data_IF_859762415101
#
_entry.id   IF_859762415101
#
_cell.length_a   1.000
_cell.length_b   1.000
_cell.length_c   1.000
_cell.angle_alpha   90.00
_cell.angle_beta   90.00
_cell.angle_gamma   90.00
#
_symmetry.space_group_name_H-M   'P 1'
#
loop_
_entity.id
_entity.type
_entity.pdbx_description
1 polymer ?
#
# COMPACT_ATOMS: atom_id res chain seq x y z
N UNK A 1 30.18 5.69 38.44
CA UNK A 1 29.28 5.52 37.74
C UNK A 1 28.67 5.53 35.90
N UNK A 2 29.75 6.04 35.36
CA UNK A 2 29.46 6.36 34.36
C UNK A 2 30.26 5.78 32.42
N UNK A 3 30.16 4.23 32.84
CA UNK A 3 31.14 3.66 31.79
C UNK A 3 30.57 2.54 31.82
N UNK A 4 29.42 2.26 31.44
CA UNK A 4 28.35 1.41 30.77
C UNK A 4 27.53 0.96 29.83
N UNK A 5 27.40 2.17 28.99
CA UNK A 5 26.78 2.81 27.56
C UNK A 5 27.82 2.25 26.59
N UNK A 6 27.61 0.75 26.61
CA UNK A 6 28.26 0.17 25.59
C UNK A 6 27.56 0.76 24.69
N UNK A 7 28.29 1.32 23.37
CA UNK A 7 27.66 1.34 21.36
C UNK A 7 27.26 0.23 21.49
N UNK A 8 26.27 -0.19 21.32
CA UNK A 8 25.33 -1.15 20.43
C UNK A 8 24.76 -0.33 19.24
N UNK A 9 26.46 -1.03 17.89
CA UNK A 9 26.35 -1.08 16.87
C UNK A 9 25.45 -1.10 16.76
N UNK A 10 24.27 -0.69 16.12
CA UNK A 10 22.82 -1.34 15.28
C UNK A 10 23.36 -2.29 14.37
N UNK A 11 23.52 -3.42 14.74
CA UNK A 11 23.70 -4.41 13.92
C UNK A 11 23.03 -4.95 12.98
N UNK A 12 22.55 -4.59 11.74
CA UNK A 12 21.43 -4.68 10.77
C UNK A 12 21.76 -6.19 10.17
N UNK A 13 22.92 -6.44 10.05
CA UNK A 13 23.27 -7.39 9.66
C UNK A 13 22.88 -8.93 9.03
N UNK A 14 22.08 -8.98 10.40
CA UNK A 14 21.51 -10.41 10.94
C UNK A 14 20.03 -10.70 10.95
N UNK A 15 19.06 -9.44 10.63
CA UNK A 15 17.33 -9.60 10.60
C UNK A 15 17.13 -9.96 9.56
N UNK A 16 18.22 -9.40 7.98
CA UNK A 16 17.22 -9.62 6.93
C UNK A 16 17.73 -10.76 5.99
N UNK A 17 18.83 -11.98 6.67
CA UNK A 17 19.83 -13.02 5.70
C UNK A 17 18.43 -13.85 5.75
N UNK A 18 17.42 -14.19 6.75
CA UNK A 18 16.27 -14.85 6.90
C UNK A 18 15.54 -15.27 5.64
N UNK A 19 15.43 -14.37 5.19
CA UNK A 19 14.15 -14.41 4.22
C UNK A 19 14.80 -14.91 2.72
N UNK A 20 16.44 -14.23 2.52
CA UNK A 20 16.96 -14.67 1.57
C UNK A 20 17.24 -16.66 2.05
N UNK A 21 18.17 -17.01 2.88
CA UNK A 21 18.31 -18.37 3.15
C UNK A 21 17.12 -19.17 2.62
N UNK A 22 15.84 -18.64 3.61
CA UNK A 22 14.41 -19.30 2.61
C UNK A 22 14.49 -19.23 1.27
N UNK A 23 14.67 -17.80 0.45
CA UNK A 23 14.07 -18.30 -0.87
C UNK A 23 15.48 -18.55 -1.65
N UNK A 24 16.65 -18.78 -0.72
CA UNK A 24 17.75 -19.70 -1.45
C UNK A 24 17.07 -20.97 -1.91
N UNK A 25 16.92 -22.03 -0.01
CA UNK A 25 16.22 -23.03 -0.46
C UNK A 25 15.12 -23.33 -1.20
N UNK A 26 14.27 -22.36 -1.54
CA UNK A 26 13.13 -22.28 -2.40
C UNK A 26 13.74 -22.11 -3.79
N UNK A 27 14.05 -21.39 -4.29
CA UNK A 27 15.02 -21.47 -5.69
C UNK A 27 16.11 -22.32 -6.09
N UNK A 28 16.57 -23.10 -5.06
CA UNK A 28 17.46 -24.36 -4.98
C UNK A 28 16.55 -25.45 -5.46
N UNK A 29 15.49 -25.56 -4.92
CA UNK A 29 14.30 -26.81 -5.14
C UNK A 29 13.49 -26.83 -6.03
N UNK A 30 13.21 -25.49 -6.26
CA UNK A 30 12.02 -25.02 -7.00
C UNK A 30 12.35 -24.25 -8.82
N UNK A 31 13.64 -23.64 -8.84
CA UNK A 31 14.21 -23.45 -9.88
C UNK A 31 14.71 -24.59 -11.27
N UNK A 32 14.93 -25.56 -10.54
CA UNK A 32 15.71 -26.77 -11.78
C UNK A 32 14.11 -27.38 -12.19
N UNK A 33 13.08 -27.79 -11.19
CA UNK A 33 12.12 -28.20 -11.38
C UNK A 33 10.93 -27.11 -12.25
N UNK A 34 10.85 -26.10 -12.17
CA UNK A 34 10.16 -25.34 -12.66
C UNK A 34 8.91 -24.80 -12.27
N UNK A 35 8.79 -25.18 -10.96
CA UNK A 35 7.79 -25.63 -9.95
C UNK A 35 7.06 -24.33 -9.48
N UNK A 36 5.74 -23.34 -9.77
CA UNK A 36 5.64 -21.98 -8.79
C UNK A 36 4.73 -22.31 -7.92
N UNK A 37 4.29 -23.32 -7.60
CA UNK A 37 3.31 -23.89 -6.68
C UNK A 37 3.54 -22.77 -4.85
N UNK A 38 4.60 -22.97 -4.72
CA UNK A 38 5.03 -22.77 -3.62
C UNK A 38 5.34 -21.33 -3.35
N UNK A 39 5.64 -20.70 -4.83
CA UNK A 39 6.70 -19.40 -4.21
C UNK A 39 6.00 -18.32 -3.39
N UNK A 40 4.63 -17.96 -3.50
CA UNK A 40 3.65 -16.84 -2.08
C UNK A 40 4.19 -17.44 -0.95
N UNK A 41 4.28 -19.21 -0.63
CA UNK A 41 4.13 -19.90 0.54
C UNK A 41 5.77 -19.46 0.78
N UNK A 42 6.83 -19.68 0.21
CA UNK A 42 7.71 -19.21 0.77
C UNK A 42 8.16 -17.38 1.16
N UNK A 43 7.40 -16.60 0.33
CA UNK A 43 7.48 -15.23 0.46
C UNK A 43 6.90 -15.19 1.55
N UNK A 44 5.35 -15.98 2.57
CA UNK A 44 5.12 -15.69 3.63
C UNK A 44 5.91 -16.05 4.80
N UNK A 45 6.57 -17.59 4.63
CA UNK A 45 7.01 -18.31 5.27
C UNK A 45 8.48 -17.33 5.71
N UNK A 46 9.13 -16.95 4.88
CA UNK A 46 10.28 -16.31 4.39
C UNK A 46 9.96 -14.63 5.45
N UNK A 47 8.87 -13.97 5.28
CA UNK A 47 8.54 -12.76 5.84
C UNK A 47 8.28 -13.24 7.44
N UNK A 48 7.53 -14.22 8.01
CA UNK A 48 7.27 -14.48 9.26
C UNK A 48 8.39 -15.16 10.14
N UNK A 49 9.37 -15.14 9.17
CA UNK A 49 10.62 -15.83 9.64
C UNK A 49 11.67 -14.70 10.04
N UNK A 50 11.18 -14.16 9.38
CA UNK A 50 12.10 -12.51 9.12
C UNK A 50 11.71 -11.68 10.76
N UNK A 51 10.18 -12.04 10.63
CA UNK A 51 9.43 -11.04 11.89
C UNK A 51 9.98 -11.24 13.13
N UNK A 52 9.98 -12.52 13.31
CA UNK A 52 10.15 -14.05 14.41
C UNK A 52 11.93 -13.51 14.54
N UNK A 53 12.45 -13.65 13.91
CA UNK A 53 14.07 -13.49 14.26
C UNK A 53 14.56 -12.03 14.54
N UNK A 54 13.52 -10.91 13.97
CA UNK A 54 14.08 -9.57 14.43
C UNK A 54 13.08 -8.96 15.85
N UNK A 55 12.23 -10.00 16.61
CA UNK A 55 11.54 -10.00 17.61
C UNK A 55 12.64 -10.86 18.73
N UNK A 56 13.35 -11.76 18.36
CA UNK A 56 13.37 -12.57 19.30
C UNK A 56 15.03 -12.73 19.47
N UNK A 57 15.69 -12.53 18.54
CA UNK A 57 17.13 -12.28 17.70
C UNK A 57 17.89 -11.99 19.40
N UNK A 58 18.49 -10.79 19.58
CA UNK A 58 18.98 -10.13 20.94
C UNK A 58 18.80 -11.08 22.03
N UNK A 59 17.54 -11.11 22.23
CA UNK A 59 17.54 -12.11 23.30
C UNK A 59 17.69 -13.41 23.72
N UNK A 60 17.52 -13.95 22.76
CA UNK A 60 18.07 -15.77 22.25
C UNK A 60 19.57 -15.26 22.44
N UNK A 61 20.25 -14.39 21.71
CA UNK A 61 21.83 -14.18 21.85
C UNK A 61 22.44 -13.94 23.55
N UNK A 62 21.37 -13.12 24.21
CA UNK A 62 21.65 -12.75 25.49
C UNK A 62 21.54 -13.73 26.42
N UNK A 63 20.81 -15.21 25.88
CA UNK A 63 20.40 -16.34 26.75
C UNK A 63 19.43 -16.20 27.36
N UNK A 64 18.88 -15.41 27.25
CA UNK A 64 16.80 -14.80 28.09
C UNK A 64 16.17 -15.94 27.29
N UNK A 65 15.18 -16.80 28.47
CA UNK A 65 14.02 -18.03 27.97
C UNK A 65 13.21 -16.67 27.19
N UNK A 66 12.77 -17.91 26.20
CA UNK A 66 11.62 -16.94 25.57
C UNK A 66 10.45 -15.65 26.02
N UNK A 67 9.99 -16.15 27.60
CA UNK A 67 8.52 -15.85 28.27
C UNK A 67 9.63 -14.61 28.99
N UNK A 68 10.66 -14.56 29.43
CA UNK A 68 10.89 -13.18 29.67
C UNK A 68 11.49 -11.92 28.24
N UNK A 69 11.55 -12.68 26.91
CA UNK A 69 11.98 -11.48 25.98
C UNK A 69 10.33 -11.75 25.62
N UNK A 70 9.03 -12.15 25.97
CA UNK A 70 7.76 -11.66 25.64
C UNK A 70 7.02 -11.02 26.61
N UNK A 71 7.55 -11.09 28.40
CA UNK A 71 7.45 -10.26 29.30
C UNK A 71 8.21 -8.76 29.13
N UNK A 72 9.19 -8.48 28.07
CA UNK A 72 10.02 -7.49 27.66
C UNK A 72 9.47 -6.24 26.43
N UNK A 73 8.29 -7.20 26.11
CA UNK A 73 7.63 -6.33 24.78
C UNK A 73 6.54 -5.58 25.13
N UNK A 74 6.93 -4.50 24.63
CA UNK A 74 6.24 -3.02 24.96
C UNK A 74 5.07 -3.52 23.64
N UNK A 75 3.98 -2.77 24.63
CA UNK A 75 2.69 -2.58 23.92
C UNK A 75 2.91 -2.06 22.72
N UNK A 76 3.86 -1.22 22.25
CA UNK A 76 4.12 -1.00 20.27
C UNK A 76 4.71 -2.29 19.73
N UNK A 77 5.22 -3.01 19.80
CA UNK A 77 6.15 -3.75 19.41
C UNK A 77 5.14 -5.24 19.29
N UNK A 78 4.06 -5.47 20.28
CA UNK A 78 2.83 -6.55 20.35
C UNK A 78 2.25 -5.95 18.60
N UNK A 79 1.74 -4.60 18.94
CA UNK A 79 0.52 -4.06 17.90
C UNK A 79 1.21 -4.14 16.19
N UNK A 80 2.16 -3.66 16.36
CA UNK A 80 3.14 -3.72 14.76
C UNK A 80 3.26 -5.37 14.23
N UNK A 81 3.92 -6.09 15.34
CA UNK A 81 4.41 -7.61 15.21
C UNK A 81 2.76 -7.99 14.31
N UNK A 82 2.08 -8.14 15.75
CA UNK A 82 0.96 -8.48 15.34
C UNK A 82 0.18 -8.21 14.13
N UNK A 83 0.23 -6.94 13.91
CA UNK A 83 -0.47 -6.19 12.42
C UNK A 83 0.14 -6.83 11.00
N UNK A 84 1.63 -7.00 11.49
CA UNK A 84 2.33 -7.31 10.09
C UNK A 84 1.95 -9.01 9.95
N UNK A 85 2.03 -9.93 11.64
CA UNK A 85 1.71 -11.57 11.09
C UNK A 85 0.35 -11.56 10.81
N UNK A 86 -0.94 -10.89 11.11
CA UNK A 86 -2.18 -11.09 10.52
C UNK A 86 -2.50 -10.60 9.16
N UNK A 87 -1.78 -9.72 8.49
CA UNK A 87 -1.58 -9.33 6.97
C UNK A 87 -0.91 -10.77 6.19
N UNK A 88 0.05 -10.90 6.84
CA UNK A 88 1.30 -11.98 5.74
C UNK A 88 0.59 -13.23 6.31
N UNK A 89 -0.23 -13.29 7.12
CA UNK A 89 -1.24 -14.76 7.17
C UNK A 89 -2.17 -14.85 6.39
N UNK A 90 -2.87 -13.88 6.20
CA UNK A 90 -4.07 -13.90 5.78
C UNK A 90 -3.69 -13.70 3.63
N UNK A 91 -2.84 -12.64 3.61
CA UNK A 91 -2.48 -11.99 2.28
C UNK A 91 -1.81 -13.98 1.78
N UNK A 92 -0.55 -14.27 2.43
CA UNK A 92 -0.12 -15.72 2.05
C UNK A 92 -0.64 -16.87 2.07
N UNK A 93 -1.74 -16.98 2.83
CA UNK A 93 -2.49 -17.94 2.80
C UNK A 93 -3.30 -17.70 1.46
N UNK A 94 -4.11 -16.63 1.30
CA UNK A 94 -4.78 -16.35 0.01
C UNK A 94 -4.08 -16.38 -1.67
N UNK A 95 -2.95 -16.18 -1.20
CA UNK A 95 -2.46 -16.33 -2.81
C UNK A 95 -2.06 -17.79 -3.05
N UNK A 96 -1.66 -18.28 -1.45
CA UNK A 96 -1.42 -19.77 -2.03
C UNK A 96 -2.56 -21.07 -2.35
N UNK A 97 -3.86 -20.18 -1.77
CA UNK A 97 -4.97 -20.76 -2.01
C UNK A 97 -5.34 -20.99 -2.94
N UNK A 98 -4.82 -19.86 -4.06
CA UNK A 98 -5.11 -19.22 -4.80
C UNK A 98 -4.55 -20.26 -6.15
N UNK A 99 -3.02 -20.24 -5.63
CA UNK A 99 -2.20 -20.89 -6.52
C UNK A 99 -2.15 -22.49 -6.53
N UNK A 100 -2.79 -22.73 -5.75
CA UNK A 100 -3.50 -24.76 -5.64
C UNK A 100 -4.56 -24.98 -6.61
N UNK A 101 -5.25 -23.29 -6.85
CA UNK A 101 -6.71 -23.57 -7.44
C UNK A 101 -6.48 -23.35 -9.14
N UNK A 102 -5.22 -22.60 -9.22
CA UNK A 102 -5.01 -22.43 -10.65
C UNK A 102 -3.99 -23.23 -11.06
N UNK A 103 -3.19 -23.87 -10.41
CA UNK A 103 -2.11 -24.69 -10.57
C UNK A 103 -0.89 -23.65 -10.60
N UNK A 104 -0.89 -23.18 -10.44
CA UNK A 104 0.76 -21.81 -10.23
C UNK A 104 0.35 -20.82 -10.68
N UNK A 105 1.11 -19.63 -11.27
CA UNK A 105 0.74 -18.42 -10.98
C UNK A 105 1.15 -18.09 -12.54
N UNK A 106 0.08 -17.69 -13.57
CA UNK A 106 0.15 -17.17 -14.79
C UNK A 106 1.09 -16.47 -15.21
N UNK A 107 1.75 -15.66 -14.27
CA UNK A 107 2.53 -14.28 -14.07
C UNK A 107 4.20 -15.03 -14.59
N UNK A 108 4.45 -16.14 -13.85
CA UNK A 108 5.29 -16.85 -13.93
C UNK A 108 5.59 -17.55 -15.09
N UNK A 109 4.34 -18.27 -15.76
CA UNK A 109 4.86 -19.30 -16.87
C UNK A 109 5.89 -19.11 -17.81
N UNK A 110 6.15 -18.08 -18.27
CA UNK A 110 7.06 -17.73 -18.81
C UNK A 110 8.51 -17.61 -18.62
N UNK A 111 8.90 -16.79 -16.98
CA UNK A 111 10.05 -16.63 -16.44
C UNK A 111 10.23 -18.09 -15.83
N UNK A 112 9.63 -19.51 -15.42
CA UNK A 112 9.87 -20.36 -15.10
C UNK A 112 10.25 -21.30 -15.93
N UNK A 113 10.66 -21.24 -17.42
CA UNK A 113 11.41 -21.83 -18.08
C UNK A 113 13.34 -21.13 -18.29
N UNK A 114 12.95 -20.35 -17.58
CA UNK A 114 14.41 -19.60 -17.93
C UNK A 114 14.92 -19.50 -16.22
N UNK A 115 15.87 -20.57 -15.96
CA UNK A 115 16.64 -20.40 -14.72
C UNK A 115 16.92 -19.39 -14.10
N UNK A 116 17.73 -18.76 -14.44
CA UNK A 116 18.50 -16.87 -14.39
C UNK A 116 17.37 -16.33 -14.06
N UNK A 117 16.47 -16.20 -14.86
CA UNK A 117 15.67 -15.05 -14.53
C UNK A 117 14.58 -15.59 -13.33
N UNK A 118 14.08 -16.82 -13.28
CA UNK A 118 13.29 -17.50 -12.16
C UNK A 118 13.75 -17.14 -11.05
N UNK A 119 15.51 -17.64 -10.63
CA UNK A 119 15.78 -17.52 -9.41
C UNK A 119 15.76 -16.08 -9.70
N UNK A 120 15.73 -14.72 -9.75
CA UNK A 120 15.90 -13.99 -9.70
C UNK A 120 14.43 -13.24 -9.26
N UNK A 121 13.52 -13.81 -9.35
CA UNK A 121 11.94 -13.42 -8.64
C UNK A 121 12.18 -14.33 -7.69
N UNK A 122 12.81 -15.56 -7.26
CA UNK A 122 12.73 -15.74 -6.20
C UNK A 122 14.08 -14.65 -5.14
N UNK A 123 15.13 -14.41 -5.48
CA UNK A 123 15.55 -13.71 -4.60
C UNK A 123 15.02 -12.20 -4.51
N UNK A 124 14.14 -11.38 -5.60
CA UNK A 124 13.31 -10.83 -5.52
C UNK A 124 12.66 -10.46 -4.66
N UNK A 125 11.60 -11.74 -4.44
CA UNK A 125 10.81 -11.97 -3.33
C UNK A 125 11.59 -11.67 -1.41
N UNK A 126 12.93 -11.95 -1.28
CA UNK A 126 13.37 -11.61 -0.09
C UNK A 126 13.50 -9.91 -0.21
N UNK A 127 14.38 -9.32 -1.29
CA UNK A 127 14.19 -7.91 -1.14
C UNK A 127 13.00 -7.13 -0.41
N UNK A 128 11.94 -7.82 -1.01
CA UNK A 128 10.29 -6.68 -1.15
C UNK A 128 9.71 -7.45 -0.17
N UNK A 129 10.33 -8.64 0.94
CA UNK A 129 9.97 -9.07 2.49
C UNK A 129 11.02 -8.49 3.06
N UNK A 130 11.79 -8.00 3.10
CA UNK A 130 13.03 -6.80 4.05
C UNK A 130 12.37 -5.40 3.77
N UNK A 131 12.36 -5.05 2.40
CA UNK A 131 12.04 -3.42 2.19
C UNK A 131 10.48 -3.19 2.67
N UNK A 132 9.18 -4.15 2.71
CA UNK A 132 8.16 -4.23 3.36
C UNK A 132 8.06 -4.08 4.89
N UNK A 133 9.10 -5.22 5.35
CA UNK A 133 9.25 -5.03 6.94
C UNK A 133 9.77 -4.07 7.44
N UNK A 134 10.54 -3.43 7.40
CA UNK A 134 11.67 -1.99 7.44
C UNK A 134 11.03 -1.36 8.54
N UNK A 135 10.20 -0.37 8.94
CA UNK A 135 9.36 -0.48 9.80
C UNK A 135 9.48 -1.31 11.06
N UNK A 136 8.86 -2.49 11.05
CA UNK A 136 8.71 -3.58 11.89
C UNK A 136 10.46 -3.78 12.48
N UNK A 137 10.95 -4.07 11.66
CA UNK A 137 12.37 -4.67 12.30
C UNK A 137 13.04 -3.53 13.12
N UNK A 138 13.12 -1.90 12.25
CA UNK A 138 13.44 -0.79 12.99
C UNK A 138 13.30 -0.76 14.40
N UNK A 139 11.65 -1.42 14.47
CA UNK A 139 10.92 -0.89 16.18
C UNK A 139 11.52 -1.95 16.78
N UNK A 140 11.65 -3.55 16.15
CA UNK A 140 12.05 -4.44 16.93
C UNK A 140 13.46 -4.31 17.56
N UNK A 141 14.71 -3.74 16.74
CA UNK A 141 16.02 -3.10 17.42
C UNK A 141 15.73 -2.40 18.50
N UNK A 142 14.98 -1.65 19.07
CA UNK A 142 14.88 -1.44 19.94
C UNK A 142 14.13 -2.18 21.70
N UNK A 143 14.53 -3.10 22.05
CA UNK A 143 14.61 -4.02 22.65
C UNK A 143 13.82 -3.66 24.15
N UNK A 144 14.75 -2.73 24.69
CA UNK A 144 14.02 -2.31 25.55
C UNK A 144 13.15 -1.58 25.77
N UNK A 145 11.89 -1.84 27.09
CA UNK A 145 10.54 -1.15 27.18
C UNK A 145 10.65 -0.01 27.46
N UNK A 146 11.70 0.42 28.00
CA UNK A 146 12.11 1.96 28.49
C UNK A 146 12.44 3.10 27.46
N UNK A 147 12.92 1.92 25.97
CA UNK A 147 13.54 2.66 25.06
C UNK A 147 12.14 2.89 24.10
N UNK A 148 11.07 2.62 24.52
CA UNK A 148 9.82 2.56 23.51
C UNK A 148 8.68 3.41 24.17
N UNK A 149 8.42 4.25 23.15
CA UNK A 149 7.43 5.59 23.47
C UNK A 149 5.69 4.92 24.05
N UNK A 150 4.87 5.62 25.02
CA UNK A 150 4.48 4.43 25.42
C UNK A 150 3.08 4.84 24.26
N UNK A 151 1.71 3.79 24.13
CA UNK A 151 1.01 4.26 23.59
C UNK A 151 0.51 5.59 23.74
N UNK A 152 0.27 6.50 22.78
CA UNK A 152 -0.65 7.76 23.13
C UNK A 152 -1.25 7.53 22.24
N UNK A 153 -2.38 9.21 22.69
CA UNK A 153 -4.20 9.46 21.54
C UNK A 153 -3.51 9.50 19.85
N UNK A 154 -2.14 9.51 19.75
CA UNK A 154 -1.83 9.96 18.43
C UNK A 154 -1.90 8.94 17.45
N UNK A 155 -1.56 7.57 18.46
CA UNK A 155 -1.26 6.16 17.88
C UNK A 155 -2.32 5.61 17.34
N UNK A 156 -3.42 6.43 17.63
CA UNK A 156 -4.95 5.96 17.48
C UNK A 156 -4.64 5.67 15.82
N UNK A 157 -4.86 7.12 15.62
CA UNK A 157 -4.88 7.17 13.65
C UNK A 157 -4.32 6.25 13.21
N UNK A 158 -2.66 6.07 13.59
CA UNK A 158 -2.52 4.32 12.25
C UNK A 158 -3.19 3.44 12.52
N UNK A 159 -3.51 3.27 13.77
CA UNK A 159 -4.23 1.90 13.78
C UNK A 159 -5.42 1.93 13.64
N UNK A 160 -5.80 3.31 13.90
CA UNK A 160 -7.29 3.13 12.76
C UNK A 160 -7.10 3.22 11.06
N UNK A 161 -5.93 3.68 10.46
CA UNK A 161 -5.59 3.24 8.94
C UNK A 161 -4.93 2.27 8.81
N UNK A 162 -4.47 1.41 9.89
CA UNK A 162 -3.85 0.06 9.47
C UNK A 162 -5.63 -1.12 9.60
N UNK A 163 -6.07 -1.06 10.68
CA UNK A 163 -7.71 -1.63 10.51
C UNK A 163 -8.54 -1.14 9.54
N UNK A 164 -8.87 -0.10 9.17
CA UNK A 164 -9.86 0.43 7.81
C UNK A 164 -9.30 -0.34 6.54
N UNK A 165 -7.80 -0.37 6.71
CA UNK A 165 -6.93 -0.77 5.12
C UNK A 165 -7.22 -2.05 5.22
N UNK A 166 -6.82 -2.76 6.15
CA UNK A 166 -6.85 -4.12 6.11
C UNK A 166 -8.35 -4.49 5.79
N UNK A 167 -9.59 -4.04 6.51
CA UNK A 167 -10.64 -4.02 6.22
C UNK A 167 -11.18 -3.87 4.72
N UNK A 168 -10.76 -3.13 3.93
CA UNK A 168 -11.07 -2.70 2.49
C UNK A 168 -10.57 -3.53 1.60
N UNK A 169 -9.13 -4.26 2.25
CA UNK A 169 -8.01 -5.00 1.71
C UNK A 169 -9.38 -6.81 1.47
N UNK A 170 -10.01 -6.86 2.72
CA UNK A 170 -10.29 -8.29 2.91
C UNK A 170 -11.77 -8.34 1.79
N UNK A 171 -12.68 -7.04 1.72
CA UNK A 171 -13.79 -6.92 1.72
C UNK A 171 -13.74 -6.93 -0.10
N UNK A 172 -12.21 -5.93 -0.84
CA UNK A 172 -12.10 -6.19 -2.08
C UNK A 172 -12.00 -7.69 -2.46
N UNK A 173 -11.01 -8.51 -1.76
CA UNK A 173 -11.06 -10.06 -2.49
C UNK A 173 -11.97 -10.80 -2.04
N UNK A 174 -12.28 -10.65 -1.21
CA UNK A 174 -13.87 -11.53 -0.67
C UNK A 174 -14.85 -11.19 -2.06
N UNK A 175 -15.07 -9.95 -2.16
CA UNK A 175 -16.14 -9.15 -3.18
C UNK A 175 -15.34 -10.41 -4.93
N UNK A 176 -14.33 -9.63 -5.08
CA UNK A 176 -13.68 -10.92 -6.39
C UNK A 176 -13.63 -12.05 -6.24
N UNK A 177 -13.73 -12.91 -5.00
CA UNK A 177 -13.71 -14.35 -5.22
C UNK A 177 -14.98 -14.23 -5.38
N UNK A 178 -15.88 -14.12 -4.60
CA UNK A 178 -17.11 -15.04 -4.64
C UNK A 178 -17.56 -14.67 -6.00
N UNK A 179 -17.19 -12.95 -6.67
CA UNK A 179 -17.96 -12.98 -7.69
C UNK A 179 -17.46 -13.25 -8.94
N UNK A 180 -16.17 -13.82 -9.14
CA UNK A 180 -15.60 -15.15 -9.55
C UNK A 180 -16.46 -17.09 -9.66
N UNK A 181 -16.41 -17.30 -8.67
CA UNK A 181 -17.22 -18.33 -8.45
C UNK A 181 -18.19 -17.99 -8.38
N UNK A 182 -18.93 -17.38 -8.58
CA UNK A 182 -20.68 -17.12 -8.79
C UNK A 182 -20.28 -17.45 -10.51
N UNK A 183 -19.41 -16.41 -11.35
CA UNK A 183 -19.50 -16.65 -12.71
C UNK A 183 -18.71 -18.35 -13.07
N UNK A 184 -18.26 -19.03 -12.19
CA UNK A 184 -17.94 -20.39 -12.64
C UNK A 184 -18.76 -21.26 -12.14
N UNK A 185 -19.68 -20.98 -11.10
CA UNK A 185 -21.11 -21.79 -11.33
C UNK A 185 -22.20 -21.32 -12.63
N UNK A 186 -22.00 -20.69 -13.27
CA UNK A 186 -22.59 -20.27 -14.59
C UNK A 186 -24.17 -18.93 -14.02
N UNK A 187 -23.93 -18.37 -12.72
CA UNK A 187 -24.78 -17.71 -12.45
C UNK A 187 -24.84 -16.45 -12.86
N UNK A 188 -23.94 -16.23 -13.65
CA UNK A 188 -24.20 -14.75 -14.41
C UNK A 188 -22.85 -14.47 -15.50
N UNK A 189 -23.26 -13.64 -16.48
CA UNK A 189 -22.54 -13.96 -17.77
C UNK A 189 -21.34 -12.60 -18.12
N UNK A 190 -21.24 -11.86 -16.38
CA UNK A 190 -20.32 -10.95 -16.59
C UNK A 190 -19.13 -11.39 -17.06
N UNK A 191 -18.42 -9.80 -17.86
CA UNK A 191 -17.19 -10.81 -17.94
C UNK A 191 -15.72 -9.84 -17.29
N UNK A 192 -15.94 -8.76 -16.22
CA UNK A 192 -15.21 -8.31 -15.36
C UNK A 192 -16.11 -7.24 -14.21
N UNK A 193 -16.05 -7.26 -12.79
CA UNK A 193 -16.54 -7.16 -11.67
C UNK A 193 -16.43 -5.34 -11.73
N UNK A 194 -17.92 -4.80 -11.52
CA UNK A 194 -17.95 -3.66 -11.68
C UNK A 194 -18.90 -2.98 -10.62
N UNK A 195 -19.25 -4.07 -9.76
CA UNK A 195 -20.11 -3.65 -8.47
C UNK A 195 -19.44 -3.84 -7.05
N UNK A 196 -20.38 -3.46 -5.90
CA UNK A 196 -19.57 -3.26 -4.72
C UNK A 196 -18.67 -2.21 -4.94
N UNK A 197 -17.85 -3.02 -3.99
CA UNK A 197 -16.55 -1.34 -3.53
C UNK A 197 -15.26 -1.44 -4.87
N UNK A 198 -15.77 -2.12 -6.07
CA UNK A 198 -15.38 -2.23 -7.20
C UNK A 198 -15.55 -1.11 -7.98
N UNK A 199 -17.32 -0.71 -7.90
CA UNK A 199 -17.90 0.94 -8.59
C UNK A 199 -16.90 2.06 -8.17
N UNK A 200 -16.11 1.54 -7.05
CA UNK A 200 -15.50 3.14 -6.68
C UNK A 200 -13.99 3.31 -7.04
N UNK A 201 -13.00 1.77 -7.44
CA UNK A 201 -12.03 1.80 -7.54
C UNK A 201 -12.34 0.37 -8.19
N UNK A 202 -11.28 0.91 -9.25
CA UNK A 202 -10.65 -0.41 -9.95
C UNK A 202 -9.73 -1.90 -9.27
N UNK A 203 -8.70 -1.08 -8.65
CA UNK A 203 -7.41 -1.46 -7.31
C UNK A 203 -8.15 -1.61 -6.40
N UNK A 204 -9.37 -1.89 -5.62
CA UNK A 204 -9.20 -1.22 -4.04
C UNK A 204 -8.77 -2.23 -3.29
N UNK A 205 -8.18 -3.27 -3.87
CA UNK A 205 -7.61 -4.08 -2.89
C UNK A 205 -5.75 -3.56 -2.54
N UNK A 206 -5.60 -2.53 -3.63
CA UNK A 206 -4.54 -2.13 -3.61
C UNK A 206 -4.16 -1.11 -2.95
N UNK A 207 -5.61 -0.21 -2.50
CA UNK A 207 -5.59 1.22 -1.68
C UNK A 207 -4.81 0.67 -0.14
N UNK A 208 -6.01 -0.68 0.27
CA UNK A 208 -5.84 -0.94 1.06
C UNK A 208 -4.53 -1.94 1.37
N UNK A 209 -3.66 -2.54 0.46
CA UNK A 209 -2.64 -2.91 0.98
C UNK A 209 -1.69 -1.86 1.37
N UNK A 210 -1.83 -0.38 0.27
CA UNK A 210 -0.78 0.64 0.56
C UNK A 210 -0.84 1.41 2.24
N UNK A 211 -2.68 1.15 2.49
CA UNK A 211 -2.96 2.17 3.62
C UNK A 211 -2.57 1.11 4.94
N UNK A 212 -2.60 0.05 4.24
CA UNK A 212 -2.12 -1.14 5.87
C UNK A 212 -0.02 -0.60 6.21
N UNK A 213 0.26 -0.69 5.11
CA UNK A 213 1.93 -0.53 5.01
C UNK A 213 2.25 1.54 5.66
N UNK A 214 1.05 2.22 5.24
CA UNK A 214 1.09 3.27 6.15
C UNK A 214 0.95 3.08 6.71
N UNK A 215 -0.06 2.77 7.63
CA UNK A 215 -0.80 2.29 9.19
C UNK A 215 0.49 1.92 10.04
N UNK A 216 0.94 0.61 9.63
CA UNK A 216 2.68 0.11 10.30
C UNK A 216 3.19 1.62 10.25
N UNK A 217 4.03 2.10 9.00
CA UNK A 217 4.60 3.40 9.52
C UNK A 217 4.62 4.14 10.17
N UNK A 218 3.74 4.52 9.81
CA UNK A 218 2.73 5.72 11.18
C UNK A 218 2.54 5.41 12.52
N UNK A 219 2.53 4.16 12.93
CA UNK A 219 2.62 3.69 13.76
C UNK A 219 4.10 3.20 14.68
N UNK A 220 5.09 3.11 13.89
CA UNK A 220 6.51 2.91 14.50
C UNK A 220 7.52 4.21 14.31
N UNK A 221 6.40 5.15 13.73
CA UNK A 221 7.25 6.43 14.07
C UNK A 221 7.65 6.86 15.43
N UNK A 222 6.93 6.83 16.24
CA UNK A 222 7.31 7.35 17.68
C UNK A 222 8.12 6.23 18.04
N UNK A 223 8.74 5.35 18.23
CA UNK A 223 9.80 4.55 18.46
C UNK A 223 10.64 5.01 17.60
N UNK A 224 10.83 5.34 16.49
CA UNK A 224 11.67 5.56 15.31
C UNK A 224 12.56 7.20 15.63
N UNK A 225 11.78 7.89 16.48
CA UNK A 225 12.29 8.67 17.19
C UNK A 225 13.23 8.89 18.49
N UNK A 226 14.14 7.79 18.49
CA UNK A 226 14.26 7.34 19.70
C UNK A 226 15.68 8.34 19.70
N UNK A 227 16.89 8.24 20.54
CA UNK A 227 17.96 9.14 20.26
C UNK A 227 19.00 8.03 19.87
N UNK A 228 18.73 6.50 19.63
CA UNK A 228 19.69 5.93 19.45
C UNK A 228 19.62 5.67 17.43
N UNK A 229 18.16 6.58 17.24
CA UNK A 229 18.37 6.80 15.12
C UNK A 229 18.80 8.06 15.48
N UNK A 230 19.38 8.22 13.82
CA UNK A 230 19.06 9.39 13.32
C UNK A 230 17.99 10.14 13.59
N UNK A 231 18.17 11.68 13.19
CA UNK A 231 16.54 12.21 13.41
C UNK A 231 15.86 12.04 12.16
N UNK A 232 16.43 11.17 10.96
CA UNK A 232 15.64 10.74 9.81
C UNK A 232 15.52 9.53 9.74
N UNK A 233 15.03 8.68 11.23
CA UNK A 233 15.04 7.50 11.68
C UNK A 233 13.26 7.09 10.73
N UNK A 234 12.06 7.56 11.14
CA UNK A 234 10.73 7.67 10.77
C UNK A 234 11.04 7.91 8.96
N UNK A 235 11.73 8.59 8.22
CA UNK A 235 12.01 8.59 7.11
C UNK A 235 12.61 7.77 6.40
N UNK A 236 13.60 6.63 7.01
CA UNK A 236 14.32 5.62 6.31
C UNK A 236 13.07 4.57 6.51
N UNK A 237 12.61 4.21 7.27
CA UNK A 237 11.07 3.54 7.83
C UNK A 237 10.21 3.85 6.55
N UNK A 238 9.96 5.24 6.04
CA UNK A 238 8.87 5.09 5.08
C UNK A 238 8.99 4.64 3.64
N UNK A 239 10.63 4.34 3.38
CA UNK A 239 10.85 3.11 2.43
C UNK A 239 9.75 2.14 2.11
N UNK A 240 9.31 1.54 2.97
CA UNK A 240 8.04 0.67 3.13
C UNK A 240 7.40 0.95 2.21
N UNK A 241 6.38 1.76 2.71
CA UNK A 241 4.99 2.20 1.77
C UNK A 241 5.62 2.96 0.86
N UNK A 242 6.44 3.17 0.78
CA UNK A 242 6.78 4.32 -0.69
C UNK A 242 7.28 3.15 -1.57
N UNK A 243 7.83 2.37 -1.03
CA UNK A 243 8.20 0.53 -1.91
C UNK A 243 6.96 0.31 -2.66
N UNK A 244 5.75 0.01 -1.30
CA UNK A 244 4.52 -0.82 -1.97
C UNK A 244 3.59 -0.25 -2.57
N UNK A 245 3.75 1.04 -2.29
CA UNK A 245 3.31 1.84 -3.55
C UNK A 245 3.97 2.00 -4.66
N UNK A 246 4.50 2.30 -5.27
CA UNK A 246 5.86 2.02 -6.12
C UNK A 246 5.20 1.09 -6.85
N UNK A 247 5.45 -0.04 -6.26
CA UNK A 247 5.37 -1.47 -6.70
C UNK A 247 4.28 -1.91 -7.68
N UNK A 248 3.07 -1.25 -6.81
CA UNK A 248 1.60 -1.66 -6.63
C UNK A 248 1.28 -0.45 -8.07
N UNK A 249 1.75 0.91 -8.12
CA UNK A 249 1.22 1.34 -9.44
C UNK A 249 2.09 1.68 -10.81
N UNK A 250 3.25 0.89 -10.03
CA UNK A 250 3.77 1.47 -11.25
C UNK A 250 4.67 0.10 -11.90
N UNK A 251 5.05 -1.21 -11.44
CA UNK A 251 5.38 -2.16 -11.12
C UNK A 251 4.68 -3.19 -11.94
N UNK A 252 4.19 -4.05 -10.88
CA UNK A 252 3.83 -5.04 -10.94
C UNK A 252 2.22 -5.21 -10.90
N UNK A 253 1.68 -4.28 -10.27
CA UNK A 253 0.15 -4.13 -9.68
C UNK A 253 -0.54 -3.78 -10.93
N UNK A 254 -1.04 -2.48 -10.51
CA UNK A 254 -1.67 -2.16 -11.84
C UNK A 254 -1.25 -1.51 -13.51
N UNK A 255 -0.25 -1.44 -13.50
CA UNK A 255 0.01 -1.39 -15.27
C UNK A 255 -0.11 -3.00 -15.77
N UNK A 256 0.62 -4.10 -15.14
CA UNK A 256 -0.02 -5.47 -15.34
C UNK A 256 -1.51 -5.77 -15.99
N UNK A 257 -2.25 -5.47 -14.50
CA UNK A 257 -3.24 -5.69 -14.45
C UNK A 257 -4.39 -4.57 -15.70
N UNK A 258 -4.28 -3.40 -16.22
CA UNK A 258 -4.58 -2.60 -16.60
C UNK A 258 -4.01 -3.16 -18.47
N UNK A 259 -2.72 -3.59 -18.54
CA UNK A 259 -2.63 -4.05 -19.99
C UNK A 259 -3.43 -5.27 -20.38
N UNK A 260 -3.44 -6.32 -18.79
CA UNK A 260 -4.07 -7.39 -19.45
C UNK A 260 -6.03 -7.18 -20.00
N UNK A 261 -6.27 -6.04 -18.75
CA UNK A 261 -7.47 -5.77 -18.89
C UNK A 261 -8.20 -5.07 -19.81
N UNK A 262 -7.10 -3.78 -20.75
CA UNK A 262 -7.36 -3.52 -21.97
C UNK A 262 -7.45 -4.56 -23.15
N UNK A 263 -6.31 -5.64 -22.94
CA UNK A 263 -6.42 -6.68 -23.95
C UNK A 263 -7.66 -7.81 -24.15
N UNK A 264 -7.77 -8.08 -23.21
CA UNK A 264 -9.40 -8.79 -23.25
C UNK A 264 -10.42 -7.90 -23.14
N UNK A 265 -10.78 -6.71 -22.63
CA UNK A 265 -12.02 -6.05 -22.60
C UNK A 265 -11.69 -4.80 -23.21
N UNK A 266 -11.32 -4.50 -23.67
CA UNK A 266 -10.64 -2.72 -24.69
C UNK A 266 -11.98 -2.87 -25.54
N UNK A 267 -12.26 -3.59 -25.97
CA UNK A 267 -13.10 -3.15 -27.04
C UNK A 267 -14.75 -3.26 -26.51
N UNK A 268 -14.60 -3.48 -25.45
CA UNK A 268 -16.18 -3.92 -24.70
C UNK A 268 -16.80 -2.46 -23.87
N UNK A 269 -17.92 -1.91 -24.87
CA UNK A 269 -18.33 -0.54 -24.65
C UNK A 269 -18.60 -0.20 -23.02
N UNK A 270 -19.12 -1.26 -22.10
CA UNK A 270 -19.13 -1.15 -21.02
C UNK A 270 -17.85 -1.17 -19.71
N UNK A 271 -16.75 -1.72 -20.50
CA UNK A 271 -15.70 -1.90 -20.00
C UNK A 271 -14.78 0.05 -19.76
N UNK A 272 -15.06 0.17 -21.09
CA UNK A 272 -14.83 1.54 -21.38
C UNK A 272 -15.39 2.48 -20.39
N UNK A 273 -16.06 2.71 -20.29
CA UNK A 273 -17.06 3.21 -19.52
C UNK A 273 -16.68 3.16 -18.00
N UNK A 274 -16.78 1.76 -17.73
CA UNK A 274 -16.04 1.17 -16.25
C UNK A 274 -14.89 1.64 -16.20
N UNK A 275 -14.25 2.04 -17.44
CA UNK A 275 -12.69 2.37 -16.86
C UNK A 275 -12.45 3.93 -16.69
N UNK A 276 -13.77 4.41 -17.53
CA UNK A 276 -13.94 6.31 -17.21
C UNK A 276 -14.24 6.32 -16.28
N UNK A 277 -15.18 5.61 -15.40
CA UNK A 277 -15.67 6.04 -13.96
C UNK A 277 -14.84 5.78 -12.62
N UNK A 278 -14.75 7.12 -12.32
CA UNK A 278 -12.83 7.79 -11.61
C UNK A 278 -13.67 8.14 -10.22
N UNK A 279 -13.50 7.36 -8.98
CA UNK A 279 -13.72 7.52 -7.86
C UNK A 279 -12.35 7.30 -7.09
N UNK A 280 -11.43 6.39 -7.00
CA UNK A 280 -10.28 6.53 -6.29
C UNK A 280 -9.04 5.99 -7.26
N UNK A 281 -8.18 6.93 -7.93
CA UNK A 281 -7.01 6.65 -8.60
C UNK A 281 -6.07 6.63 -7.64
N UNK A 282 -5.63 5.83 -7.37
CA UNK A 282 -3.94 6.08 -6.83
C UNK A 282 -3.24 5.49 -8.45
N UNK A 283 -3.81 6.26 -9.62
CA UNK A 283 -2.97 7.03 -10.40
C UNK A 283 -2.89 8.20 -10.29
N UNK A 284 -1.79 8.88 -9.92
CA UNK A 284 -1.25 10.12 -10.13
C UNK A 284 -1.02 9.87 -11.51
N UNK A 285 -1.04 11.35 -12.13
CA UNK A 285 -0.64 11.39 -13.62
C UNK A 285 0.50 11.80 -13.49
N UNK A 286 1.50 10.50 -13.43
CA UNK A 286 2.97 10.32 -13.71
C UNK A 286 3.05 10.42 -15.05
N UNK A 287 3.07 12.22 -15.30
CA UNK A 287 3.47 12.63 -17.19
C UNK A 287 3.74 11.96 -18.09
N UNK A 288 2.49 11.18 -18.60
CA UNK A 288 2.30 11.04 -20.02
C UNK A 288 1.45 12.04 -20.77
N UNK A 289 2.40 13.34 -20.51
CA UNK A 289 1.43 14.62 -21.64
C UNK A 289 2.13 14.29 -22.57
N UNK A 290 1.85 14.09 -24.09
CA UNK A 290 1.96 13.77 -24.61
C UNK A 290 3.38 13.89 -25.62
N UNK A 291 3.46 12.94 -26.26
CA UNK A 291 4.68 12.27 -27.23
C UNK A 291 3.66 12.02 -28.59
N UNK A 292 2.25 12.30 -28.81
CA UNK A 292 1.90 11.91 -29.79
C UNK A 292 1.28 13.20 -30.78
N UNK A 293 1.56 14.46 -30.36
CA UNK A 293 0.97 15.53 -30.81
C UNK A 293 1.90 16.42 -31.30
N UNK A 294 3.34 15.92 -31.24
CA UNK A 294 4.43 17.32 -31.50
C UNK A 294 5.20 16.65 -33.04
N UNK A 295 5.01 15.55 -33.88
CA UNK A 295 5.48 14.67 -34.89
C UNK A 295 4.90 15.12 -35.88
N UNK A 296 3.61 15.98 -35.91
CA UNK A 296 2.35 15.77 -36.98
C UNK A 296 2.67 17.41 -37.27
N UNK A 297 3.07 18.18 -36.80
CA UNK A 297 2.74 19.60 -36.83
C UNK A 297 4.62 20.79 -37.40
N UNK A 298 5.58 19.75 -37.75
CA UNK A 298 6.71 20.90 -38.13
C UNK A 298 7.05 20.23 -39.74
N UNK A 299 6.23 20.88 -40.13
CA UNK A 299 6.58 21.80 -41.81
C UNK A 299 6.65 22.80 -42.25
N UNK A 300 7.46 23.52 -42.96
CA UNK A 300 7.64 25.01 -43.24
C UNK A 300 8.73 24.83 -41.96
N UNK A 301 10.12 25.24 -42.04
CA UNK A 301 11.01 26.41 -43.49
C UNK A 301 11.14 27.97 -43.03
N UNK A 302 12.49 28.56 -43.09
CA UNK A 302 12.76 29.39 -42.73
C UNK A 302 13.15 29.92 -41.31
N UNK A 303 14.37 30.14 -40.51
CA UNK A 303 15.51 30.87 -39.94
C UNK A 303 14.54 32.18 -39.22
N UNK A 304 14.78 31.80 -37.82
CA UNK A 304 14.58 32.99 -36.95
C UNK A 304 14.72 33.07 -35.95
N UNK A 305 15.63 33.90 -35.52
CA UNK A 305 16.70 33.63 -34.08
C UNK A 305 15.47 34.12 -32.86
N UNK A 306 15.73 33.05 -31.80
CA UNK A 306 14.81 32.55 -30.33
C UNK A 306 14.85 33.83 -29.91
N UNK A 307 14.07 34.40 -29.14
CA UNK A 307 13.81 35.75 -28.56
C UNK A 307 13.73 35.32 -27.05
N UNK A 308 14.10 35.77 -25.97
CA UNK A 308 13.69 35.00 -24.66
C UNK A 308 12.73 35.55 -24.05
N UNK A 309 11.77 36.28 -24.15
CA UNK A 309 10.78 36.98 -23.99
C UNK A 309 8.93 36.31 -23.78
N UNK A 310 9.04 35.43 -24.83
CA UNK A 310 7.40 35.45 -24.80
C UNK A 310 7.11 34.02 -24.08
N UNK A 311 5.91 34.84 -22.90
CA UNK A 311 5.07 34.01 -22.21
C UNK A 311 4.36 32.88 -22.80
N UNK A 312 4.14 31.71 -22.80
CA UNK A 312 2.90 31.20 -23.28
C UNK A 312 1.24 31.35 -22.71
N UNK A 313 0.55 31.79 -23.42
CA UNK A 313 -0.56 32.03 -22.93
C UNK A 313 -1.29 30.84 -23.47
N UNK A 314 -1.78 30.46 -22.63
CA UNK A 314 -3.06 29.16 -22.58
C UNK A 314 -4.30 29.72 -23.09
N UNK A 315 -4.73 29.27 -24.41
CA UNK A 315 -6.49 29.46 -24.90
C UNK A 315 -7.61 28.95 -24.57
N UNK A 316 -8.49 29.89 -24.30
CA UNK A 316 -9.55 29.48 -23.16
C UNK A 316 -10.30 28.97 -23.47
N UNK A 317 -10.41 28.34 -25.21
CA UNK A 317 -11.20 27.41 -25.61
C UNK A 317 -11.41 26.45 -25.90
N UNK A 318 -10.31 25.35 -25.35
CA UNK A 318 -10.26 23.94 -25.52
C UNK A 318 -10.42 22.98 -24.68
N UNK A 319 -10.77 23.36 -23.45
CA UNK A 319 -11.15 23.07 -21.93
C UNK A 319 -12.41 23.86 -21.15
N UNK A 320 -13.85 22.94 -21.73
CA UNK A 320 -15.02 23.53 -20.59
C UNK A 320 -14.73 23.15 -19.51
N UNK A 321 -13.98 22.12 -19.04
CA UNK A 321 -14.55 21.33 -17.83
C UNK A 321 -13.09 21.81 -16.56
N UNK A 322 -12.12 22.53 -17.05
CA UNK A 322 -11.33 22.99 -15.94
C UNK A 322 -12.07 24.43 -15.30
N UNK A 323 -13.30 24.90 -16.20
CA UNK A 323 -13.87 26.25 -15.46
C UNK A 323 -14.24 25.74 -14.19
N UNK A 324 -14.65 24.45 -14.04
CA UNK A 324 -15.52 23.83 -13.06
C UNK A 324 -14.79 23.92 -11.61
N UNK A 325 -13.54 23.92 -12.03
CA UNK A 325 -12.52 23.18 -10.76
C UNK A 325 -11.33 24.68 -10.68
N UNK A 326 -11.80 25.68 -11.54
CA UNK A 326 -10.96 27.30 -11.29
C UNK A 326 -11.49 27.57 -10.13
N UNK A 327 -12.96 27.80 -10.59
CA UNK A 327 -13.93 28.75 -10.16
C UNK A 327 -14.40 28.09 -8.70
N UNK A 328 -14.63 26.90 -8.57
CA UNK A 328 -14.71 26.76 -7.56
C UNK A 328 -13.16 26.95 -6.03
N UNK A 329 -12.79 26.93 -6.38
CA UNK A 329 -11.32 27.24 -5.69
C UNK A 329 -10.96 28.88 -5.55
N UNK A 330 -11.42 29.71 -6.33
CA UNK A 330 -11.52 31.20 -6.20
C UNK A 330 -12.43 31.40 -4.88
N UNK A 331 -13.48 30.85 -5.20
CA UNK A 331 -14.30 30.62 -4.08
C UNK A 331 -14.21 30.43 -2.68
N UNK A 332 -13.52 29.16 -2.69
CA UNK A 332 -12.70 28.81 -1.55
C UNK A 332 -11.38 29.40 -1.01
N UNK A 333 -11.12 30.35 -2.13
CA UNK A 333 -9.92 31.41 -1.54
C UNK A 333 -10.29 32.64 -1.07
N UNK A 334 -11.26 33.27 -1.74
CA UNK A 334 -11.76 34.61 -1.16
C UNK A 334 -12.71 34.14 0.42
N UNK A 335 -13.07 33.07 0.83
CA UNK A 335 -13.30 33.09 2.18
C UNK A 335 -12.03 32.49 2.89
N UNK A 336 -11.09 32.78 2.17
CA UNK A 336 -9.88 33.10 3.63
C UNK A 336 -9.77 34.24 4.21
N UNK A 337 -10.25 35.51 3.61
CA UNK A 337 -9.38 36.65 4.06
C UNK A 337 -10.61 37.56 4.50
N UNK A 338 -11.33 37.34 4.90
CA UNK A 338 -12.74 37.74 5.91
C UNK A 338 -12.18 37.65 7.36
N UNK A 339 -12.79 38.76 7.97
CA UNK A 339 -12.26 38.71 9.56
C UNK A 339 -13.32 38.14 9.54
N UNK A 340 -13.49 37.40 10.96
CA UNK A 340 -14.38 36.35 11.81
C UNK A 340 -15.02 37.61 12.88
N UNK A 341 -16.13 37.90 12.29
CA UNK A 341 -16.92 38.87 13.44
C UNK A 341 -18.05 37.62 14.25
N UNK A 342 -17.39 37.47 15.14
CA UNK A 342 -18.60 36.90 16.19
C UNK A 342 -19.60 37.99 16.66
N UNK A 343 -20.90 37.46 16.02
CA UNK A 343 -21.48 38.03 16.07
C UNK A 343 -23.37 37.62 15.63
N UNK A 344 -23.64 36.67 15.36
CA UNK A 344 -24.72 35.61 14.45
C UNK A 344 -25.04 34.47 15.11
N UNK A 345 -24.52 33.81 16.26
CA UNK A 345 -24.80 32.44 16.57
C UNK A 345 -25.94 32.59 17.89
N UNK A 346 -26.34 33.60 17.74
CA UNK A 346 -27.90 33.28 18.58
C UNK A 346 -29.11 32.94 18.75
N UNK A 347 -29.77 32.74 16.98
CA UNK A 347 -31.07 32.99 16.91
C UNK A 347 -31.54 31.42 15.78
N UNK A 348 -30.24 30.18 16.00
CA UNK A 348 -30.95 29.18 14.88
C UNK A 348 -31.21 28.08 15.91
N UNK A 349 -31.23 27.92 17.12
CA UNK A 349 -30.88 26.68 18.59
C UNK A 349 -32.99 26.82 18.95
N UNK A 350 -34.10 27.64 17.91
CA UNK A 350 -34.54 27.89 18.31
C UNK A 350 -36.00 27.04 17.43
N UNK A 351 -35.74 26.00 16.20
CA UNK A 351 -36.76 26.32 15.36
C UNK A 351 -36.15 24.06 14.88
N UNK A 352 -35.77 23.30 15.21
CA UNK A 352 -35.10 22.29 15.23
C UNK A 352 -35.56 21.29 15.97
N UNK A 353 -35.95 21.77 17.96
CA UNK A 353 -36.96 20.58 18.13
C UNK A 353 -38.21 20.17 18.47
N UNK A 354 -38.65 20.64 17.11
CA UNK A 354 -40.22 20.03 16.96
C UNK A 354 -40.85 18.64 16.15
N UNK A 355 -39.78 17.83 15.74
CA UNK A 355 -40.28 16.84 14.84
C UNK A 355 -39.82 15.22 15.22
N UNK A 356 -39.26 15.50 16.15
CA UNK A 356 -39.12 13.40 16.90
C UNK A 356 -39.52 12.79 18.19
N UNK A 357 -40.99 13.27 18.08
CA UNK A 357 -41.56 12.36 18.93
C UNK A 357 -43.15 11.81 18.16
N UNK A 358 -43.02 10.39 17.37
CA UNK A 358 -44.28 9.86 16.86
C UNK A 358 -44.09 8.62 16.78
N UNK A 359 -44.07 7.61 18.25
CA UNK A 359 -44.13 6.15 17.93
C UNK A 359 -45.87 5.83 17.29
N UNK A 360 -45.55 4.41 16.88
CA UNK A 360 -46.71 3.23 16.58
C UNK A 360 -46.77 2.58 15.27
N UNK A 361 -46.66 1.33 15.13
CA UNK A 361 -47.61 0.29 15.60
C UNK A 361 -48.01 -0.33 14.37
N UNK A 362 -48.28 -1.56 13.97
CA UNK A 362 -49.52 -2.09 13.45
C UNK A 362 -49.10 -2.31 12.03
N UNK A 363 -48.81 -3.67 11.71
CA UNK A 363 -48.53 -4.63 10.50
C UNK A 363 -47.41 -5.03 9.32
#
# INVERSE_FOLDING_TARGET
>A
MRAMQGERTMNIRNHDATSYIIQSAGALTFVPLQYDLFYDLMGMVGFLASTFVSLFYEGIKEGKPLVSILESLSTRHLLLNGAAVVWSLRLGVFLFSRAIKLGGDSRLEEIKRQPLRFATVWFMQGTWTFLVGLPLYLTNLLCTPSSQAPIGKKDYIPLGLFTSSLFLEILADYQKSKWRDRRDKKKHNERFISSGIWRWSRHPNYIGEIGIWMGIWALSASALQHSAYPRLGPALAAASPLFTWHLLTNVSGIPLLEKHAKKTFGDDPKYKDYARSFIVAMELPIIKAKKHSLDSQINYGTTGILDPKKRIYFDKATYPDVRLVLESTKELIALQDKPFHTDQFRNSEKEEETCLFGESRYQ
#
